data_IF_056686920814
#
_entry.id   IF_056686920814
#
_cell.length_a   1.000
_cell.length_b   1.000
_cell.length_c   1.000
_cell.angle_alpha   90.00
_cell.angle_beta   90.00
_cell.angle_gamma   90.00
#
_symmetry.space_group_name_H-M   'P 1'
#
loop_
_entity.id
_entity.type
_entity.pdbx_description
1 polymer ?
#
# COMPACT_ATOMS: atom_id res chain seq x y z
N UNK A 1 -17.73 3.22 -0.20
CA UNK A 1 -16.38 2.84 0.65
C UNK A 1 -16.38 1.18 0.17
N UNK A 2 -14.90 1.54 -0.31
CA UNK A 2 -14.57 -0.15 -0.77
C UNK A 2 -15.27 -0.36 -1.71
N UNK A 3 -14.74 0.13 -2.61
CA UNK A 3 -15.16 -0.21 -4.01
C UNK A 3 -13.20 -0.29 -4.60
N UNK A 4 -13.90 -0.68 -5.92
CA UNK A 4 -12.50 -1.19 -6.96
C UNK A 4 -11.64 -1.77 -6.16
N UNK A 5 -10.36 -1.18 -6.36
CA UNK A 5 -9.02 -1.74 -5.67
C UNK A 5 -8.74 -1.82 -4.43
N UNK A 6 -9.93 -1.14 -3.42
CA UNK A 6 -10.03 -1.09 -2.21
C UNK A 6 -10.58 -2.33 -1.39
N UNK A 7 -11.21 -3.13 -2.41
CA UNK A 7 -11.62 -4.26 -2.43
C UNK A 7 -11.40 -5.53 -2.56
N UNK A 8 -10.69 -5.24 -4.00
CA UNK A 8 -9.75 -5.91 -4.77
C UNK A 8 -8.62 -6.22 -4.56
N UNK A 9 -7.93 -6.52 -3.53
CA UNK A 9 -6.28 -6.65 -3.07
C UNK A 9 -6.00 -7.76 -2.38
N UNK A 10 -4.53 -8.19 -2.62
CA UNK A 10 -4.20 -9.47 -1.27
C UNK A 10 -4.17 -8.94 -0.33
N UNK A 11 -4.74 -8.32 0.32
CA UNK A 11 -4.40 -7.65 2.12
C UNK A 11 -3.25 -7.86 2.50
N UNK A 12 -2.37 -7.90 1.69
CA UNK A 12 -0.96 -7.56 2.45
C UNK A 12 -0.53 -6.02 2.29
N UNK A 13 0.07 -6.47 3.76
CA UNK A 13 1.21 -5.26 3.74
C UNK A 13 2.75 -5.05 3.76
N UNK A 14 3.18 -4.99 2.33
CA UNK A 14 4.36 -5.43 1.99
C UNK A 14 5.47 -4.51 2.88
N UNK A 15 6.52 -5.91 3.35
CA UNK A 15 7.42 -5.41 3.64
C UNK A 15 8.68 -4.24 3.50
N UNK A 16 8.68 -3.56 1.73
CA UNK A 16 9.03 -2.75 0.99
C UNK A 16 10.42 -3.45 0.66
N UNK A 17 10.82 -4.93 0.34
CA UNK A 17 11.72 -5.56 -0.32
C UNK A 17 11.93 -5.38 -1.74
N UNK A 18 11.16 -5.59 -2.26
CA UNK A 18 10.61 -6.06 -3.82
C UNK A 18 10.72 -4.42 -4.22
N UNK A 19 10.27 -3.12 -3.42
CA UNK A 19 10.77 -1.92 -4.12
C UNK A 19 12.20 -1.58 -4.54
N UNK A 20 11.94 -0.79 -6.26
CA UNK A 20 13.31 -0.27 -6.62
C UNK A 20 13.84 1.02 -5.56
N UNK A 21 15.08 0.28 -5.39
CA UNK A 21 16.17 1.05 -4.27
C UNK A 21 15.90 2.79 -4.82
N UNK A 22 16.16 3.60 -3.52
CA UNK A 22 16.47 4.94 -3.96
C UNK A 22 15.12 5.48 -4.50
N UNK A 23 13.71 4.72 -4.97
CA UNK A 23 12.45 5.78 -5.39
C UNK A 23 11.49 5.94 -4.41
N UNK A 24 10.59 7.22 -4.46
CA UNK A 24 10.11 7.04 -3.65
C UNK A 24 8.51 6.42 -2.98
N UNK A 25 8.90 5.28 -4.13
CA UNK A 25 7.95 4.09 -3.53
C UNK A 25 8.49 3.24 -2.77
N UNK A 26 9.90 2.86 -2.30
CA UNK A 26 10.29 2.39 -1.77
C UNK A 26 10.35 3.25 0.03
N UNK A 27 10.34 4.51 -0.15
CA UNK A 27 9.96 5.27 1.06
C UNK A 27 8.86 5.38 1.58
N UNK A 28 7.98 5.30 1.06
CA UNK A 28 6.41 5.60 1.19
C UNK A 28 5.95 3.89 1.54
N UNK A 29 6.31 2.60 0.98
CA UNK A 29 6.23 1.55 1.34
C UNK A 29 6.89 1.05 2.56
N UNK A 30 7.58 1.36 3.05
CA UNK A 30 8.72 1.59 4.80
C UNK A 30 7.71 2.41 5.58
N UNK A 31 7.99 3.45 5.46
CA UNK A 31 7.02 4.13 6.15
C UNK A 31 5.58 4.11 6.62
N UNK A 32 4.49 3.79 5.38
CA UNK A 32 3.40 2.77 5.60
C UNK A 32 3.51 1.83 6.42
N UNK A 33 4.52 0.75 5.88
CA UNK A 33 4.23 -0.39 7.10
C UNK A 33 4.57 -0.12 8.48
N UNK A 34 5.53 0.99 8.51
CA UNK A 34 5.60 1.33 9.94
C UNK A 34 4.96 1.92 11.01
N UNK A 35 4.10 2.24 9.76
CA UNK A 35 2.58 3.10 11.03
C UNK A 35 1.91 2.11 11.24
N UNK A 36 1.16 1.12 10.94
CA UNK A 36 0.15 0.11 10.15
C UNK A 36 0.07 -0.50 11.71
N UNK A 37 1.09 -0.78 12.86
CA UNK A 37 1.05 -0.98 14.25
C UNK A 37 0.56 0.03 15.05
N UNK A 38 0.96 1.41 15.10
CA UNK A 38 -0.11 2.48 15.51
C UNK A 38 -1.43 2.85 15.14
N UNK A 39 -1.66 2.60 13.58
CA UNK A 39 -2.81 3.42 12.95
C UNK A 39 -3.91 2.27 13.49
N UNK A 40 -3.68 0.54 13.66
CA UNK A 40 -4.26 -0.65 13.61
C UNK A 40 -5.10 -0.13 15.27
N UNK A 41 -4.37 0.12 16.03
CA UNK A 41 -4.74 0.00 17.33
C UNK A 41 -5.46 1.61 17.80
N UNK A 42 -4.56 2.39 16.96
CA UNK A 42 -5.71 3.87 17.40
C UNK A 42 -6.87 3.78 16.72
N UNK A 43 -7.18 3.32 15.26
CA UNK A 43 -8.02 3.12 14.83
C UNK A 43 -9.19 2.37 14.84
N UNK A 44 -8.57 0.67 15.68
CA UNK A 44 -9.43 -0.05 15.91
C UNK A 44 -9.92 -0.70 14.71
N UNK A 45 -8.94 -1.42 13.45
CA UNK A 45 -9.01 -2.11 12.48
C UNK A 45 -7.89 -3.52 12.76
N UNK A 46 -8.15 -4.91 12.09
CA UNK A 46 -7.68 -5.69 12.59
C UNK A 46 -6.53 -5.59 11.22
N UNK A 47 -5.01 -5.56 11.91
CA UNK A 47 -3.73 -5.99 11.39
C UNK A 47 -2.81 -6.79 12.04
N UNK A 48 -2.65 -7.69 11.15
CA UNK A 48 -1.41 -8.93 12.06
C UNK A 48 -0.13 -8.66 11.58
N UNK A 49 0.83 -8.84 11.97
CA UNK A 49 2.37 -8.89 11.52
C UNK A 49 3.17 -10.61 11.68
N UNK A 50 2.16 -11.10 10.77
CA UNK A 50 2.63 -12.62 10.89
C UNK A 50 3.95 -12.95 9.91
N UNK A 51 4.54 -11.39 9.22
CA UNK A 51 5.81 -12.09 8.47
C UNK A 51 5.23 -12.26 6.83
N UNK A 52 6.56 -12.83 6.13
CA UNK A 52 6.12 -13.10 5.03
C UNK A 52 7.70 -13.74 4.20
N UNK A 53 7.32 -15.08 3.83
CA UNK A 53 8.55 -15.59 3.03
C UNK A 53 8.35 -15.51 1.39
N UNK A 54 9.35 -15.29 0.80
CA UNK A 54 9.71 -15.48 -0.38
C UNK A 54 10.48 -16.45 -0.85
N UNK A 55 9.84 -17.30 -1.14
CA UNK A 55 10.24 -18.98 -1.76
C UNK A 55 11.45 -18.95 -3.05
N UNK A 56 11.93 -19.60 -2.82
CA UNK A 56 13.08 -20.18 -3.90
C UNK A 56 13.24 -21.42 -4.22
N UNK A 57 12.73 -22.36 -5.44
CA UNK A 57 12.50 -23.18 -6.08
C UNK A 57 13.21 -24.07 -6.95
N UNK A 58 14.93 -23.80 -7.07
CA UNK A 58 15.97 -23.64 -8.01
C UNK A 58 17.25 -22.96 -7.33
N UNK A 59 18.27 -24.31 -7.44
CA UNK A 59 19.74 -23.34 -7.42
C UNK A 59 19.40 -21.73 -8.02
N UNK A 60 19.11 -21.52 -9.37
CA UNK A 60 19.35 -21.30 -10.98
C UNK A 60 18.78 -20.01 -9.78
N UNK A 61 17.60 -19.98 -9.10
CA UNK A 61 16.86 -18.59 -8.31
C UNK A 61 17.51 -18.23 -7.49
N UNK A 62 18.41 -18.85 -6.82
CA UNK A 62 19.52 -18.48 -5.56
C UNK A 62 19.88 -17.05 -6.20
N UNK A 63 20.44 -16.64 -6.94
CA UNK A 63 21.11 -15.32 -7.52
C UNK A 63 20.10 -14.23 -7.17
N UNK A 64 18.69 -14.79 -7.99
CA UNK A 64 18.09 -13.65 -7.85
C UNK A 64 17.24 -13.05 -6.11
N UNK A 65 17.05 -14.01 -5.68
CA UNK A 65 16.86 -14.32 -4.01
C UNK A 65 17.84 -13.32 -3.29
N UNK A 66 19.04 -14.30 -3.29
CA UNK A 66 20.45 -12.70 -2.72
C UNK A 66 20.17 -11.13 -3.34
N UNK A 67 20.00 -11.25 -4.48
CA UNK A 67 19.57 -9.73 -5.34
C UNK A 67 18.65 -9.21 -4.41
N UNK A 68 17.66 -9.70 -4.58
CA UNK A 68 16.32 -9.28 -3.68
C UNK A 68 16.48 -9.09 -2.33
N UNK A 69 17.24 -9.81 -1.53
CA UNK A 69 17.93 -9.67 0.03
C UNK A 69 18.43 -8.53 -0.10
N UNK A 70 19.90 -8.31 -0.40
CA UNK A 70 20.44 -6.75 -1.08
C UNK A 70 19.41 -5.82 -0.89
N UNK A 71 18.30 -5.96 -2.29
CA UNK A 71 17.69 -4.72 -2.40
C UNK A 71 16.66 -4.42 -0.87
N UNK A 72 16.57 -5.36 -0.44
CA UNK A 72 15.50 -5.14 0.66
C UNK A 72 16.41 -4.20 2.26
N UNK A 73 17.66 -5.13 2.15
CA UNK A 73 18.98 -4.30 3.12
C UNK A 73 19.14 -3.17 2.64
N UNK A 74 19.00 -2.44 1.15
CA UNK A 74 19.63 -1.49 0.88
C UNK A 74 18.06 -0.53 1.22
N UNK A 75 16.87 -0.91 0.90
CA UNK A 75 15.94 -0.08 0.96
C UNK A 75 15.63 0.05 2.64
N UNK A 76 16.32 -0.46 3.78
CA UNK A 76 16.40 -0.69 5.39
C UNK A 76 14.84 -1.21 5.98
N UNK A 77 14.87 -2.16 5.14
CA UNK A 77 13.99 -3.43 5.34
C UNK A 77 14.51 -4.19 6.69
N UNK A 78 14.08 -4.25 7.88
CA UNK A 78 14.69 -4.61 9.02
C UNK A 78 14.40 -5.68 9.26
N UNK A 79 15.57 -7.01 10.05
CA UNK A 79 15.24 -8.13 9.87
C UNK A 79 15.07 -8.86 9.34
N UNK A 80 15.33 -8.86 8.11
CA UNK A 80 15.46 -10.05 7.03
C UNK A 80 16.53 -11.01 7.21
N UNK A 81 16.25 -12.38 6.84
CA UNK A 81 16.70 -13.03 7.19
C UNK A 81 16.64 -14.23 5.85
N UNK A 82 18.02 -14.73 4.91
CA UNK A 82 17.65 -16.22 4.12
C UNK A 82 17.51 -17.07 5.00
N UNK A 83 16.54 -17.93 4.40
CA UNK A 83 16.51 -19.28 5.35
C UNK A 83 16.69 -20.25 4.58
N UNK A 84 17.39 -21.48 5.00
CA UNK A 84 17.65 -22.89 4.12
C UNK A 84 15.90 -23.27 3.82
N UNK A 85 15.87 -24.49 3.65
CA UNK A 85 14.45 -25.71 3.09
C UNK A 85 14.15 -25.87 4.65
N UNK A 86 15.11 -26.11 5.81
CA UNK A 86 14.25 -26.97 6.55
C UNK A 86 13.92 -25.54 7.65
N UNK A 87 14.75 -24.27 7.79
CA UNK A 87 14.29 -23.17 8.39
C UNK A 87 12.79 -22.92 7.88
N UNK A 88 12.74 -22.80 6.65
CA UNK A 88 11.77 -22.58 5.77
C UNK A 88 10.33 -23.28 6.47
N UNK A 89 10.80 -24.74 6.29
CA UNK A 89 9.41 -25.74 6.51
C UNK A 89 9.12 -25.51 8.18
N UNK A 90 10.27 -25.42 9.12
CA UNK A 90 9.94 -25.27 10.33
C UNK A 90 8.98 -23.84 10.78
N UNK A 91 8.77 -22.53 9.62
CA UNK A 91 8.08 -21.67 9.91
C UNK A 91 6.73 -21.81 9.43
N UNK A 92 6.98 -22.50 8.18
CA UNK A 92 5.28 -22.97 7.90
C UNK A 92 5.73 -24.41 6.76
N UNK A 93 4.84 -24.96 7.52
CA UNK A 93 5.11 -26.82 7.35
C UNK A 93 4.24 -27.42 6.00
N UNK A 94 3.53 -26.67 5.65
CA UNK A 94 3.26 -26.62 4.55
C UNK A 94 3.30 -26.11 3.19
N UNK A 95 4.87 -25.49 3.25
CA UNK A 95 5.48 -25.34 2.04
C UNK A 95 5.91 -26.91 1.07
N UNK A 96 5.71 -26.30 -0.14
CA UNK A 96 6.59 -27.93 -0.98
C UNK A 96 7.64 -28.05 -0.58
N UNK A 97 7.94 -29.28 -0.78
CA UNK A 97 9.06 -29.94 -0.63
C UNK A 97 10.26 -29.88 -1.68
N UNK A 98 9.96 -28.81 -2.99
CA UNK A 98 10.68 -28.52 -3.85
C UNK A 98 11.18 -26.94 -3.28
N UNK A 99 10.98 -26.21 -2.31
CA UNK A 99 11.31 -25.28 -1.84
C UNK A 99 12.91 -25.66 -1.37
N UNK A 100 13.82 -24.68 -2.12
CA UNK A 100 15.19 -24.82 -1.77
C UNK A 100 16.01 -23.44 -0.48
N UNK A 101 15.16 -22.73 -0.36
CA UNK A 101 15.17 -21.28 0.74
C UNK A 101 14.62 -20.71 0.14
N UNK A 102 14.34 -19.70 1.32
CA UNK A 102 13.41 -18.46 1.37
C UNK A 102 14.16 -17.43 2.10
N UNK A 103 13.84 -16.11 1.86
CA UNK A 103 14.08 -14.88 2.26
C UNK A 103 12.90 -14.22 3.30
N UNK A 104 12.33 -14.56 4.82
CA UNK A 104 11.78 -14.52 5.97
C UNK A 104 12.12 -12.76 5.82
N UNK A 105 10.98 -12.05 5.99
CA UNK A 105 10.28 -10.50 5.90
C UNK A 105 9.67 -10.89 7.38
N UNK A 106 10.12 -10.42 8.46
CA UNK A 106 9.12 -10.50 9.42
C UNK A 106 8.58 -9.22 9.81
N UNK A 107 8.41 -7.84 9.13
CA UNK A 107 7.74 -6.46 8.65
C UNK A 107 6.38 -7.04 7.78
N UNK A 108 6.88 -7.88 6.98
CA UNK A 108 5.41 -8.19 6.04
C UNK A 108 3.71 -8.30 7.35
N UNK A 109 3.00 -8.08 7.02
CA UNK A 109 1.42 -8.78 7.87
C UNK A 109 0.60 -8.36 6.53
N UNK A 110 -0.34 -8.77 7.54
CA UNK A 110 -1.63 -8.75 6.60
C UNK A 110 -2.97 -8.01 7.47
N UNK A 111 -3.62 -7.25 6.62
CA UNK A 111 -4.80 -6.17 7.24
C UNK A 111 -6.27 -6.73 6.54
N UNK A 112 -7.39 -6.70 6.80
CA UNK A 112 -8.27 -6.36 6.68
C UNK A 112 -8.52 -5.29 5.85
N UNK A 113 -9.08 -4.94 4.38
CA UNK A 113 -9.02 -3.55 3.80
C UNK A 113 -10.19 -3.02 3.38
N UNK A 114 -11.07 -3.75 3.92
CA UNK A 114 -12.44 -3.03 4.19
C UNK A 114 -12.40 -2.54 5.76
N UNK A 115 -12.05 -3.03 6.38
CA UNK A 115 -11.92 -2.34 7.82
C UNK A 115 -10.97 -1.20 8.27
N UNK A 116 -9.65 -1.58 7.29
CA UNK A 116 -8.70 -0.52 7.58
C UNK A 116 -9.22 0.78 6.83
N UNK A 117 -10.16 0.53 5.60
CA UNK A 117 -10.49 1.93 4.85
C UNK A 117 -12.03 2.59 5.22
N UNK A 118 -12.69 1.63 6.36
CA UNK A 118 -14.02 2.25 7.04
C UNK A 118 -13.43 2.96 8.22
N UNK A 119 -12.21 2.50 8.69
CA UNK A 119 -11.99 3.23 10.03
C UNK A 119 -11.21 4.57 9.89
N UNK A 120 -10.49 4.72 8.86
CA UNK A 120 -9.71 5.74 8.12
C UNK A 120 -10.96 6.53 7.64
N UNK A 121 -11.71 6.09 7.03
CA UNK A 121 -13.17 7.26 6.75
C UNK A 121 -14.41 7.87 8.28
N UNK A 122 -14.17 6.76 9.03
CA UNK A 122 -15.05 7.07 10.30
C UNK A 122 -14.10 8.69 11.20
N UNK A 123 -12.87 7.99 11.33
CA UNK A 123 -12.16 8.90 11.84
C UNK A 123 -12.13 10.22 11.12
N UNK A 124 -11.69 10.31 9.86
CA UNK A 124 -11.93 11.78 8.81
C UNK A 124 -13.29 12.39 9.46
N UNK A 125 -14.23 11.57 8.98
CA UNK A 125 -15.70 12.21 9.26
C UNK A 125 -15.42 12.53 10.82
N UNK A 126 -15.07 11.84 11.87
CA UNK A 126 -15.38 12.61 13.07
C UNK A 126 -14.19 13.92 13.27
N UNK A 127 -13.25 13.98 12.23
CA UNK A 127 -12.60 15.33 12.26
C UNK A 127 -13.32 16.06 11.45
N UNK A 128 -14.40 16.00 10.91
CA UNK A 128 -15.14 17.19 10.14
C UNK A 128 -14.97 17.11 8.90
N UNK A 129 -14.29 15.99 7.94
CA UNK A 129 -14.42 15.68 6.65
C UNK A 129 -15.53 15.40 6.47
N UNK A 130 -16.00 16.13 5.04
CA UNK A 130 -17.49 15.98 4.59
C UNK A 130 -17.28 14.73 2.95
N UNK A 131 -18.17 13.97 3.50
CA UNK A 131 -17.68 12.59 2.21
C UNK A 131 -19.11 12.99 1.10
N UNK A 132 -18.78 13.48 0.19
CA UNK A 132 -19.46 13.69 -1.27
C UNK A 132 -19.72 12.60 -2.03
N UNK A 133 -20.96 11.61 -1.91
CA UNK A 133 -20.42 10.85 -2.70
C UNK A 133 -21.36 10.58 -3.70
N UNK A 134 -21.18 9.41 -4.90
CA UNK A 134 -22.10 10.18 -6.20
C UNK A 134 -22.16 11.01 -6.95
N UNK A 135 -20.43 11.63 -6.78
CA UNK A 135 -20.18 13.23 -7.08
C UNK A 135 -18.61 13.22 -7.99
N UNK A 136 -19.22 12.79 -9.07
CA UNK A 136 -18.28 12.89 -10.38
C UNK A 136 -17.54 13.90 -10.67
N UNK A 137 -16.61 13.95 -10.43
CA UNK A 137 -15.56 15.73 -10.69
C UNK A 137 -15.17 16.08 -12.62
N UNK A 138 -15.94 16.08 -13.23
CA UNK A 138 -16.10 16.15 -14.11
C UNK A 138 -14.99 17.51 -15.16
N UNK A 139 -14.60 18.55 -14.40
CA UNK A 139 -13.94 19.37 -14.85
C UNK A 139 -13.42 20.20 -13.64
N UNK A 140 -11.97 20.61 -13.68
CA UNK A 140 -10.79 21.89 -12.47
C UNK A 140 -10.37 22.77 -13.33
N UNK A 141 -11.19 23.45 -12.90
CA UNK A 141 -10.86 25.22 -13.27
C UNK A 141 -10.03 25.66 -12.21
N UNK A 142 -8.69 26.07 -12.71
CA UNK A 142 -8.08 26.70 -11.71
C UNK A 142 -8.32 28.19 -11.80
N UNK A 143 -8.17 28.84 -10.57
CA UNK A 143 -8.45 30.13 -10.20
C UNK A 143 -7.32 30.92 -9.35
N UNK A 144 -7.47 31.95 -9.09
CA UNK A 144 -6.22 33.25 -8.62
C UNK A 144 -6.26 32.38 -7.22
N UNK A 145 -6.96 32.13 -6.71
CA UNK A 145 -6.55 32.02 -4.99
C UNK A 145 -7.07 30.11 -4.90
N UNK A 146 -7.49 29.36 -6.02
CA UNK A 146 -7.57 27.86 -5.73
C UNK A 146 -8.18 27.05 -7.18
N UNK A 147 -9.34 26.51 -6.56
CA UNK A 147 -9.53 25.91 -7.99
C UNK A 147 -11.13 25.84 -7.47
N UNK A 148 -11.90 26.00 -8.68
CA UNK A 148 -13.20 25.65 -9.05
C UNK A 148 -13.42 23.97 -9.52
N UNK A 149 -14.04 22.65 -8.89
CA UNK A 149 -14.50 21.46 -9.03
C UNK A 149 -16.09 21.45 -9.60
N UNK A 150 -16.27 21.84 -11.17
CA UNK A 150 -17.49 21.11 -11.89
C UNK A 150 -17.65 19.93 -11.46
N UNK A 151 -19.21 19.71 -10.34
CA UNK A 151 -19.53 18.33 -10.12
C UNK A 151 -21.12 18.22 -11.00
N UNK A 152 -21.71 16.84 -10.92
CA UNK A 152 -23.11 16.76 -11.63
C UNK A 152 -23.76 17.69 -10.51
N UNK A 153 -23.84 17.26 -8.96
CA UNK A 153 -24.29 18.00 -8.22
C UNK A 153 -24.01 19.85 -7.63
N UNK A 154 -23.28 19.95 -8.81
CA UNK A 154 -22.86 21.55 -8.67
C UNK A 154 -21.64 21.95 -8.53
N UNK A 155 -21.09 23.05 -8.13
CA UNK A 155 -19.86 23.08 -8.04
C UNK A 155 -18.83 23.25 -6.36
N UNK A 156 -17.56 23.19 -6.43
CA UNK A 156 -17.17 23.27 -5.11
C UNK A 156 -15.47 23.83 -5.04
N UNK A 157 -15.27 24.63 -4.13
CA UNK A 157 -14.70 25.68 -4.66
C UNK A 157 -13.41 25.35 -3.43
N UNK A 158 -11.51 24.93 -3.66
CA UNK A 158 -11.38 24.48 -2.97
C UNK A 158 -9.77 25.30 -3.18
N UNK A 159 -9.23 25.63 -2.08
CA UNK A 159 -7.71 26.10 -1.96
C UNK A 159 -6.52 25.36 -2.54
N UNK A 160 -7.25 23.97 -2.67
CA UNK A 160 -5.74 22.85 -2.91
C UNK A 160 -7.07 21.32 -3.54
N UNK A 161 -6.39 20.73 -4.70
CA UNK A 161 -6.95 19.67 -4.85
C UNK A 161 -5.68 18.52 -4.79
N UNK A 162 -6.06 17.40 -4.12
CA UNK A 162 -5.19 16.41 -3.68
C UNK A 162 -5.98 15.29 -5.17
N UNK A 163 -4.98 14.68 -5.82
CA UNK A 163 -5.54 13.61 -6.57
C UNK A 163 -5.07 12.15 -5.88
N UNK A 164 -6.53 11.79 -5.52
CA UNK A 164 -6.33 10.08 -5.11
C UNK A 164 -7.47 9.28 -5.76
N UNK A 165 -7.26 9.70 -7.14
CA UNK A 165 -8.60 8.57 -7.84
C UNK A 165 -7.82 7.07 -8.30
N UNK A 166 -6.69 6.92 -7.52
CA UNK A 166 -6.51 5.51 -7.50
C UNK A 166 -6.23 5.41 -8.97
N UNK A 167 -6.60 4.11 -9.80
CA UNK A 167 -6.68 3.73 -11.63
C UNK A 167 -6.96 4.87 -12.15
N UNK A 168 -7.52 6.23 -11.85
CA UNK A 168 -8.19 6.73 -12.36
C UNK A 168 -7.78 8.08 -12.27
N UNK A 169 -6.34 8.10 -11.90
CA UNK A 169 -5.94 9.18 -11.38
C UNK A 169 -5.16 10.29 -12.72
N UNK A 170 -4.79 9.34 -13.36
CA UNK A 170 -4.69 10.02 -15.24
C UNK A 170 -5.80 10.46 -15.76
N UNK A 171 -6.81 9.90 -15.88
CA UNK A 171 -8.14 10.90 -16.11
C UNK A 171 -8.80 11.99 -15.39
N UNK A 172 -8.09 11.56 -14.48
CA UNK A 172 -8.10 12.66 -13.66
C UNK A 172 -7.49 14.22 -13.80
N UNK A 173 -6.13 13.64 -14.27
CA UNK A 173 -5.47 14.68 -14.49
C UNK A 173 -5.65 15.52 -15.71
N UNK A 174 -6.78 14.49 -16.61
CA UNK A 174 -6.84 15.10 -17.95
C UNK A 174 -7.65 16.27 -17.95
N UNK A 175 -8.31 15.99 -16.25
CA UNK A 175 -9.62 17.41 -16.40
C UNK A 175 -9.23 18.83 -16.10
N UNK A 176 -7.45 18.54 -15.86
CA UNK A 176 -6.84 20.24 -15.30
C UNK A 176 -7.08 20.98 -16.34
N UNK A 177 -7.74 21.78 -17.00
CA UNK A 177 -7.56 22.76 -18.16
C UNK A 177 -6.24 23.81 -17.48
N UNK A 178 -5.19 23.60 -17.70
CA UNK A 178 -4.03 24.89 -17.48
C UNK A 178 -4.15 25.34 -18.83
N UNK A 179 -4.87 26.82 -18.77
CA UNK A 179 -4.36 27.88 -19.83
C UNK A 179 -3.10 28.39 -19.29
#
# INVERSE_FOLDING_TARGET
MCCGTSKANSAIVHSGIDCKTGTLMAQMNLRGNEMMDELSKKLDFEFRRNGSLIVCFSDDDMLRLKELYNQGIANGVPGLKILDAGEAHEMEPNLSDEVVAAIYCPTGGIVCPFGMNIAFAENAAANGVEFLFNTEVKEIQKEQAGYILITQNGEIHARCVVNAAGVYADVFLSLIHIS
#
